data_IF_840679127258
#
_entry.id   IF_840679127258
#
_cell.length_a   1.000
_cell.length_b   1.000
_cell.length_c   1.000
_cell.angle_alpha   90.00
_cell.angle_beta   90.00
_cell.angle_gamma   90.00
#
_symmetry.space_group_name_H-M   'P 1'
#
loop_
_entity.id
_entity.type
_entity.pdbx_description
1 polymer ?
#
# COMPACT_ATOMS: atom_id res chain seq x y z
N UNK A 1 19.64 -39.05 -47.46
CA UNK A 1 19.20 -38.63 -46.58
C UNK A 1 18.98 -37.60 -45.21
N UNK A 2 19.82 -36.69 -46.36
CA UNK A 2 20.37 -35.07 -45.70
C UNK A 2 18.70 -34.36 -46.15
N UNK A 3 17.56 -34.77 -47.03
CA UNK A 3 16.50 -33.55 -47.14
C UNK A 3 15.36 -33.65 -46.52
N UNK A 4 15.33 -34.30 -45.17
CA UNK A 4 14.17 -34.33 -44.34
C UNK A 4 14.09 -34.09 -43.08
N UNK A 5 16.13 -33.62 -43.01
CA UNK A 5 16.28 -32.88 -41.76
C UNK A 5 16.43 -31.43 -42.08
N UNK A 6 16.84 -30.82 -43.39
CA UNK A 6 16.45 -29.74 -43.14
C UNK A 6 14.68 -29.12 -43.39
N UNK A 7 14.07 -29.93 -43.79
CA UNK A 7 12.66 -29.23 -43.54
C UNK A 7 12.00 -29.60 -42.22
N UNK A 8 12.43 -30.51 -41.11
CA UNK A 8 12.25 -30.28 -39.77
C UNK A 8 12.96 -28.80 -39.21
N UNK A 9 14.28 -28.58 -39.36
CA UNK A 9 14.80 -27.28 -38.82
C UNK A 9 14.05 -26.25 -39.27
N UNK A 10 13.36 -26.12 -40.71
CA UNK A 10 12.75 -24.64 -41.22
C UNK A 10 11.35 -24.54 -40.30
N UNK A 11 10.71 -26.35 -39.83
CA UNK A 11 9.31 -26.12 -39.49
C UNK A 11 9.59 -25.53 -37.81
N UNK A 12 11.11 -26.02 -37.61
CA UNK A 12 11.06 -25.38 -35.89
C UNK A 12 11.61 -24.35 -35.78
N UNK A 13 12.42 -23.54 -36.91
CA UNK A 13 12.51 -22.12 -36.80
C UNK A 13 11.28 -21.19 -36.98
N UNK A 14 10.46 -21.90 -38.59
CA UNK A 14 9.01 -21.30 -38.07
C UNK A 14 8.05 -21.60 -36.84
N UNK A 15 7.92 -22.51 -36.45
CA UNK A 15 7.55 -23.02 -34.95
C UNK A 15 7.64 -21.55 -33.99
N UNK A 16 9.34 -21.36 -33.62
CA UNK A 16 10.11 -20.66 -32.92
C UNK A 16 9.32 -18.82 -32.61
N UNK A 17 9.41 -18.65 -34.76
CA UNK A 17 9.59 -17.31 -34.77
C UNK A 17 7.76 -16.85 -34.80
N UNK A 18 6.30 -17.82 -34.76
CA UNK A 18 5.38 -17.75 -34.79
C UNK A 18 5.31 -17.77 -32.95
N UNK A 19 5.85 -18.48 -32.33
CA UNK A 19 5.82 -18.34 -30.98
C UNK A 19 6.83 -17.42 -30.11
N UNK A 20 7.75 -16.61 -30.86
CA UNK A 20 8.17 -15.88 -30.64
C UNK A 20 7.52 -14.16 -31.23
N UNK A 21 6.77 -14.46 -32.18
CA UNK A 21 5.74 -13.24 -32.85
C UNK A 21 4.84 -12.83 -31.88
N UNK A 22 4.13 -14.30 -31.35
CA UNK A 22 3.12 -14.41 -30.52
C UNK A 22 3.97 -13.46 -28.78
N UNK A 23 4.69 -13.98 -28.19
CA UNK A 23 5.30 -13.94 -27.34
C UNK A 23 6.01 -12.16 -27.51
N UNK A 24 6.09 -11.87 -28.58
CA UNK A 24 6.22 -10.35 -28.25
C UNK A 24 5.04 -9.06 -28.50
N UNK A 25 4.22 -9.95 -29.43
CA UNK A 25 2.55 -9.27 -29.41
C UNK A 25 1.82 -9.56 -27.79
N UNK A 26 1.74 -10.36 -27.30
CA UNK A 26 1.58 -10.37 -26.04
C UNK A 26 2.57 -9.61 -24.55
N UNK A 27 3.80 -9.63 -25.02
CA UNK A 27 4.75 -8.72 -23.91
C UNK A 27 4.70 -7.44 -23.81
N UNK A 28 4.81 -6.82 -25.15
CA UNK A 28 4.75 -5.34 -25.01
C UNK A 28 3.86 -4.25 -25.03
N UNK A 29 2.64 -4.28 -24.97
CA UNK A 29 1.61 -3.69 -24.96
C UNK A 29 0.68 -4.02 -23.93
N UNK A 30 0.51 -4.83 -23.18
CA UNK A 30 -0.52 -5.70 -22.19
C UNK A 30 0.15 -5.12 -20.97
N UNK A 31 1.07 -6.02 -20.46
CA UNK A 31 1.70 -5.64 -19.21
C UNK A 31 2.14 -4.33 -18.72
N UNK A 32 2.16 -3.39 -19.34
CA UNK A 32 3.03 -1.95 -19.10
C UNK A 32 1.40 -1.36 -18.63
N UNK A 33 0.38 -1.93 -19.10
CA UNK A 33 -0.70 -1.26 -19.31
C UNK A 33 -1.78 -1.80 -17.90
N UNK A 34 -1.89 -3.44 -17.93
CA UNK A 34 -1.90 -4.56 -16.94
C UNK A 34 -1.30 -3.73 -15.72
N UNK A 35 -0.11 -3.70 -15.72
CA UNK A 35 0.74 -3.09 -14.61
C UNK A 35 0.37 -1.69 -14.29
N UNK A 36 0.57 -0.98 -15.29
CA UNK A 36 -0.74 0.60 -14.93
C UNK A 36 -2.27 0.23 -14.09
N UNK A 37 -2.73 -0.67 -14.71
CA UNK A 37 -4.03 -0.50 -13.95
C UNK A 37 -4.13 -0.86 -12.70
N UNK A 38 -3.05 -2.33 -12.27
CA UNK A 38 -2.71 -2.82 -11.18
C UNK A 38 -2.37 -1.42 -10.17
N UNK A 39 -1.27 -1.33 -10.60
CA UNK A 39 -0.84 -0.06 -9.24
C UNK A 39 -2.56 1.35 -9.35
N UNK A 40 -2.89 1.56 -10.32
CA UNK A 40 -3.81 2.59 -9.73
C UNK A 40 -5.33 1.87 -9.17
N UNK A 41 -5.32 0.60 -8.91
CA UNK A 41 -6.35 -0.13 -8.31
C UNK A 41 -6.43 0.54 -6.95
N UNK A 42 -7.38 0.77 -6.03
CA UNK A 42 -7.70 1.37 -4.80
C UNK A 42 -7.03 0.58 -3.99
N UNK A 43 -7.16 -0.89 -3.83
CA UNK A 43 -7.30 -1.91 -2.82
C UNK A 43 -5.42 -2.10 -3.05
N UNK A 44 -4.54 -1.84 -3.83
CA UNK A 44 -3.19 -2.43 -4.13
C UNK A 44 -2.79 -0.83 -3.34
N UNK A 45 -2.85 0.29 -3.91
CA UNK A 45 -2.60 1.72 -3.77
C UNK A 45 -2.64 1.81 -1.84
N UNK A 46 -4.19 1.34 -1.43
CA UNK A 46 -4.33 1.69 0.12
C UNK A 46 -3.72 0.34 1.01
N UNK A 47 -3.30 -0.84 0.32
CA UNK A 47 -2.36 -2.09 1.07
C UNK A 47 -0.76 -1.27 0.93
N UNK A 48 -0.53 -1.09 -0.42
CA UNK A 48 1.15 -0.07 -0.38
C UNK A 48 1.70 1.38 0.62
N UNK A 49 0.13 2.20 0.99
CA UNK A 49 0.40 2.87 1.69
C UNK A 49 0.11 2.56 2.94
N UNK A 50 -0.72 1.51 3.63
CA UNK A 50 -0.71 0.98 4.49
C UNK A 50 0.43 0.10 5.54
N UNK A 51 1.58 -0.43 4.28
CA UNK A 51 2.45 -1.12 4.74
C UNK A 51 3.59 -0.04 4.81
N UNK A 52 3.94 1.31 4.20
CA UNK A 52 4.89 2.15 4.23
C UNK A 52 5.09 2.78 5.84
N UNK A 53 3.29 3.18 5.83
CA UNK A 53 2.36 3.50 7.05
C UNK A 53 3.13 2.61 8.16
N UNK A 54 3.02 1.91 7.77
CA UNK A 54 2.88 0.35 9.63
C UNK A 54 4.10 0.37 9.63
N UNK A 55 5.09 0.48 8.73
CA UNK A 55 7.00 -0.09 8.80
C UNK A 55 7.62 1.25 9.98
N UNK A 56 6.49 2.64 9.70
CA UNK A 56 7.16 3.99 9.92
C UNK A 56 6.82 4.11 11.50
N UNK A 57 5.24 3.54 11.63
CA UNK A 57 4.96 3.47 12.65
C UNK A 57 5.81 2.62 13.81
N UNK A 58 5.99 1.58 13.23
CA UNK A 58 6.51 0.69 13.92
C UNK A 58 8.08 0.83 14.63
N UNK A 59 8.82 1.72 13.46
CA UNK A 59 10.25 2.38 14.03
C UNK A 59 9.87 3.08 15.24
N UNK A 60 8.63 4.18 15.12
CA UNK A 60 8.54 5.20 16.35
C UNK A 60 8.43 4.16 17.49
N UNK A 61 7.39 3.05 17.25
CA UNK A 61 6.78 1.95 18.64
C UNK A 61 8.74 1.54 19.34
N UNK A 62 9.37 0.94 18.45
CA UNK A 62 10.71 0.63 18.59
C UNK A 62 11.04 1.83 19.58
N UNK A 63 11.56 3.16 19.14
CA UNK A 63 12.34 4.25 19.36
C UNK A 63 11.49 4.53 21.08
N UNK A 64 10.20 4.43 21.17
CA UNK A 64 9.63 4.65 22.34
C UNK A 64 9.50 3.57 23.53
N UNK A 65 9.98 2.30 22.68
CA UNK A 65 10.13 1.19 23.39
C UNK A 65 11.71 1.27 24.62
N UNK A 66 12.58 1.57 23.41
CA UNK A 66 14.31 1.78 23.62
C UNK A 66 14.40 2.75 24.65
N UNK A 67 13.45 3.94 24.66
CA UNK A 67 13.19 4.94 25.70
C UNK A 67 13.49 4.47 27.06
N UNK A 68 12.03 3.86 27.12
CA UNK A 68 11.38 2.71 28.54
C UNK A 68 12.87 2.12 29.25
N UNK A 69 12.92 1.27 27.76
CA UNK A 69 14.11 0.63 28.44
C UNK A 69 15.51 1.32 28.62
N UNK A 70 15.95 2.60 28.08
CA UNK A 70 17.34 3.36 28.54
C UNK A 70 17.02 3.87 29.92
N UNK A 71 15.62 4.63 30.28
CA UNK A 71 15.55 4.69 31.49
C UNK A 71 15.02 3.71 32.83
N UNK A 72 14.56 2.56 32.27
CA UNK A 72 14.83 1.49 33.54
C UNK A 72 16.55 0.62 33.67
N UNK A 73 16.96 0.67 32.97
CA UNK A 73 18.27 0.91 32.55
C UNK A 73 19.23 1.74 33.78
N UNK A 74 19.08 2.90 33.50
CA UNK A 74 19.58 3.95 34.14
C UNK A 74 19.03 3.97 35.65
N UNK A 75 18.07 3.61 36.31
CA UNK A 75 17.50 3.32 37.64
C UNK A 75 18.41 1.88 37.76
N UNK A 76 18.41 0.64 37.22
CA UNK A 76 19.06 -0.32 37.93
C UNK A 76 20.42 0.31 38.08
N UNK A 77 20.98 1.19 37.25
CA UNK A 77 22.88 1.68 37.22
C UNK A 77 22.84 2.44 38.79
N UNK A 78 21.53 3.57 38.72
CA UNK A 78 21.71 4.52 40.02
C UNK A 78 21.61 3.17 41.39
N UNK A 79 20.89 2.31 41.40
CA UNK A 79 21.15 1.32 42.48
C UNK A 79 21.68 0.21 42.83
N UNK A 80 22.39 -0.37 41.81
CA UNK A 80 23.43 -1.61 41.87
C UNK A 80 24.74 -0.65 42.01
N UNK A 81 25.63 0.11 41.07
CA UNK A 81 26.44 0.57 40.88
C UNK A 81 27.25 1.19 42.26
N UNK A 82 28.31 0.82 42.37
CA UNK A 82 29.20 1.73 43.88
C UNK A 82 29.91 2.52 43.28
N UNK A 83 29.90 2.74 42.24
CA UNK A 83 30.93 4.38 41.80
C UNK A 83 29.92 5.53 41.36
N UNK A 84 28.83 5.50 40.96
CA UNK A 84 27.96 6.08 40.96
C UNK A 84 28.77 7.22 39.78
N UNK A 85 29.44 6.68 38.68
CA UNK A 85 29.21 7.37 37.35
C UNK A 85 28.48 7.39 36.68
N UNK A 86 27.72 8.67 36.54
CA UNK A 86 26.56 8.56 35.92
C UNK A 86 26.88 8.97 34.48
N UNK A 87 26.71 7.62 33.63
CA UNK A 87 26.48 7.93 32.06
C UNK A 87 25.43 8.67 31.69
N UNK A 88 25.14 9.54 31.60
CA UNK A 88 23.71 10.35 31.19
C UNK A 88 23.92 10.31 29.59
N UNK A 89 24.57 9.34 29.01
CA UNK A 89 24.20 8.90 26.92
C UNK A 89 23.31 7.59 27.64
N UNK A 90 22.69 6.90 28.55
CA UNK A 90 21.87 5.99 28.65
C UNK A 90 20.59 6.76 27.75
N UNK A 91 19.85 6.89 27.57
CA UNK A 91 18.57 7.97 27.54
C UNK A 91 19.02 7.63 25.69
N UNK A 92 17.89 7.24 24.84
CA UNK A 92 18.10 7.15 23.70
C UNK A 92 17.13 8.32 23.35
N UNK A 93 16.81 9.46 23.74
CA UNK A 93 15.50 10.83 23.10
C UNK A 93 15.63 10.83 22.23
N UNK A 94 17.18 11.29 21.26
CA UNK A 94 17.46 11.70 20.25
C UNK A 94 16.68 10.83 19.07
N UNK A 95 16.96 9.27 19.53
CA UNK A 95 16.04 8.61 18.74
C UNK A 95 14.68 8.25 18.26
N UNK A 96 14.39 9.11 19.10
CA UNK A 96 12.53 8.74 19.52
C UNK A 96 12.26 10.12 18.75
N UNK A 97 12.71 10.94 18.42
CA UNK A 97 12.15 12.59 18.20
C UNK A 97 12.76 12.64 16.89
N UNK A 98 13.71 11.98 16.49
CA UNK A 98 14.26 11.13 15.35
C UNK A 98 12.96 10.21 14.39
N UNK A 99 12.75 9.48 14.75
CA UNK A 99 11.93 8.54 14.55
C UNK A 99 10.39 9.33 14.45
N UNK A 100 9.88 10.40 15.39
CA UNK A 100 8.42 10.79 15.15
C UNK A 100 8.77 11.80 13.82
N UNK A 101 9.61 12.40 14.06
CA UNK A 101 10.02 13.81 12.35
C UNK A 101 10.03 12.58 11.53
N UNK A 102 10.47 11.48 11.29
CA UNK A 102 10.42 10.98 9.90
C UNK A 102 9.16 10.29 10.04
N UNK A 103 8.51 9.97 11.11
CA UNK A 103 7.22 8.97 10.78
C UNK A 103 5.89 10.76 10.41
N UNK A 104 6.57 12.04 11.02
CA UNK A 104 5.37 13.21 10.12
C UNK A 104 6.00 13.13 8.86
N UNK A 105 6.81 13.31 8.64
CA UNK A 105 7.38 13.22 6.63
C UNK A 105 7.12 12.36 6.12
N UNK A 106 7.34 11.17 6.15
CA UNK A 106 7.04 9.96 5.20
C UNK A 106 5.33 10.15 5.61
N UNK A 107 4.24 10.47 6.13
CA UNK A 107 2.88 10.38 6.50
C UNK A 107 2.56 11.74 5.91
N UNK A 108 3.35 12.68 5.67
CA UNK A 108 3.27 14.02 5.13
C UNK A 108 3.27 13.95 3.53
N UNK A 109 4.71 13.16 3.02
CA UNK A 109 4.86 12.75 1.76
C UNK A 109 3.71 11.88 1.29
N UNK A 110 3.33 10.79 1.94
CA UNK A 110 2.56 10.09 1.19
C UNK A 110 1.06 10.65 0.74
N UNK A 111 0.79 11.64 2.12
CA UNK A 111 -0.47 12.40 1.85
C UNK A 111 -0.55 13.46 0.78
N UNK A 112 0.74 13.44 0.19
CA UNK A 112 0.88 14.73 -0.82
C UNK A 112 1.04 14.64 -2.04
N UNK A 113 1.28 12.57 -1.96
CA UNK A 113 1.66 11.92 -2.77
C UNK A 113 -0.01 11.79 -3.36
N UNK A 114 -0.47 11.01 -2.47
CA UNK A 114 -2.23 10.61 -2.56
C UNK A 114 -2.83 11.69 -3.37
N UNK A 115 -2.44 13.01 -2.85
CA UNK A 115 -3.50 14.47 -3.19
C UNK A 115 -3.04 14.59 -4.42
N UNK A 116 -1.74 14.81 -4.51
CA UNK A 116 -1.08 14.66 -6.36
C UNK A 116 -1.72 13.67 -7.21
N UNK A 117 -1.55 12.51 -6.58
CA UNK A 117 -2.26 11.33 -7.83
C UNK A 117 -3.80 11.82 -7.82
N UNK A 118 -4.41 12.03 -7.25
CA UNK A 118 -5.92 12.67 -7.27
C UNK A 118 -6.30 13.66 -8.10
N UNK A 119 -5.82 14.49 -7.93
CA UNK A 119 -5.65 15.65 -8.47
C UNK A 119 -5.34 15.22 -10.42
N UNK A 120 -4.66 14.26 -10.09
CA UNK A 120 -3.76 14.08 -12.09
C UNK A 120 -4.62 13.10 -12.54
N UNK A 121 -5.40 12.35 -11.62
CA UNK A 121 -5.87 11.07 -12.25
C UNK A 121 -7.85 11.11 -12.01
N UNK A 122 -7.51 11.79 -10.75
CA UNK A 122 -9.49 11.70 -10.70
C UNK A 122 -10.16 12.78 -11.79
N UNK A 123 -10.57 12.40 -12.77
CA UNK A 123 -11.05 13.44 -13.15
C UNK A 123 -12.80 13.58 -12.95
N UNK A 124 -13.06 12.44 -12.05
CA UNK A 124 -14.68 12.47 -11.36
C UNK A 124 -14.43 12.61 -9.70
N UNK A 125 -15.12 13.52 -8.81
CA UNK A 125 -15.61 13.26 -7.45
C UNK A 125 -15.31 11.84 -6.95
N UNK A 126 -15.85 11.42 -7.48
CA UNK A 126 -16.43 9.82 -6.95
C UNK A 126 -14.94 8.66 -6.72
N UNK A 127 -14.05 9.12 -7.57
CA UNK A 127 -12.84 8.04 -7.82
C UNK A 127 -11.65 9.06 -6.66
N UNK A 128 -11.81 8.62 -5.64
CA UNK A 128 -10.96 9.37 -4.30
C UNK A 128 -9.86 8.41 -4.16
N UNK A 129 -9.02 8.06 -5.46
CA UNK A 129 -7.80 7.15 -4.52
C UNK A 129 -7.62 7.40 -3.33
N UNK A 130 -7.66 6.09 -2.88
CA UNK A 130 -6.77 5.99 -1.38
C UNK A 130 -7.81 4.97 -0.08
N UNK A 131 -7.87 5.33 0.77
CA UNK A 131 -8.17 4.54 1.93
C UNK A 131 -9.59 4.71 1.99
N UNK A 132 -10.39 5.97 1.61
CA UNK A 132 -11.88 6.27 1.63
C UNK A 132 -12.74 6.15 0.13
N UNK A 133 -11.98 5.29 -0.68
CA UNK A 133 -12.46 4.93 -2.65
C UNK A 133 -13.69 4.01 -1.71
N UNK A 134 -13.77 2.90 -1.28
CA UNK A 134 -14.17 1.58 -0.72
C UNK A 134 -15.59 2.12 -0.04
N UNK A 135 -14.85 3.24 0.64
CA UNK A 135 -16.02 3.30 2.08
C UNK A 135 -17.19 4.25 1.53
N UNK A 136 -16.94 4.99 0.38
CA UNK A 136 -17.75 6.29 -0.31
C UNK A 136 -18.82 4.94 -1.06
N UNK A 137 -18.44 3.70 -1.87
CA UNK A 137 -18.87 2.94 -2.65
C UNK A 137 -19.95 2.21 -1.43
N UNK A 138 -19.12 1.48 -0.14
CA UNK A 138 -20.67 1.38 0.22
C UNK A 138 -21.38 2.06 0.98
N UNK A 139 -21.00 3.03 1.51
CA UNK A 139 -22.12 3.72 1.38
C UNK A 139 -23.48 4.02 0.70
N UNK A 140 -22.97 4.37 -0.46
CA UNK A 140 -24.13 4.53 -1.98
C UNK A 140 -25.02 3.25 -1.89
N UNK A 141 -24.12 2.02 -2.07
CA UNK A 141 -24.49 0.95 -2.13
C UNK A 141 -25.67 0.52 -0.93
N UNK A 142 -25.56 0.85 0.52
CA UNK A 142 -26.33 1.10 1.52
C UNK A 142 -27.61 1.89 1.33
N UNK A 143 -27.11 3.07 0.99
CA UNK A 143 -28.45 4.22 0.50
C UNK A 143 -29.49 3.33 -0.13
N UNK A 144 -28.76 2.81 -1.39
CA UNK A 144 -29.69 2.15 -2.68
C UNK A 144 -30.54 1.02 -2.14
N UNK A 145 -30.32 0.44 -1.25
CA UNK A 145 -30.37 -0.92 -0.12
C UNK A 145 -31.50 0.10 0.59
N UNK A 146 -31.42 0.77 1.41
CA UNK A 146 -32.57 1.64 2.47
C UNK A 146 -33.59 2.27 1.01
N UNK A 147 -33.15 2.96 0.27
CA UNK A 147 -34.45 2.92 -0.64
C UNK A 147 -34.83 2.53 -1.19
N UNK A 148 -34.91 1.15 -1.65
CA UNK A 148 -35.54 0.37 -1.89
C UNK A 148 -36.25 -0.63 -0.97
N UNK A 149 -35.53 -0.86 0.36
CA UNK A 149 -36.84 -1.12 1.60
C UNK A 149 -37.41 -0.12 2.18
N UNK A 150 -37.24 1.47 1.91
CA UNK A 150 -38.33 1.82 2.04
C UNK A 150 -38.98 2.04 0.98
N UNK A 151 -39.11 2.06 -0.17
CA UNK A 151 -40.55 2.07 -1.34
C UNK A 151 -41.02 0.63 -1.14
N UNK A 152 -40.33 -0.78 -0.60
CA UNK A 152 -41.23 -1.93 -0.70
C UNK A 152 -42.46 -1.40 0.38
N UNK A 153 -41.57 -0.84 1.87
CA UNK A 153 -42.25 -0.19 2.73
C UNK A 153 -43.28 0.76 2.61
N UNK A 154 -43.53 1.26 1.33
CA UNK A 154 -44.33 2.39 1.29
C UNK A 154 -45.33 1.68 0.40
N UNK A 155 -45.08 0.94 -0.30
CA UNK A 155 -45.76 -0.07 -1.37
C UNK A 155 -46.61 -0.78 -0.68
N UNK A 156 -46.31 -1.47 0.86
CA UNK A 156 -47.40 -2.48 1.35
C UNK A 156 -47.52 -1.40 2.27
N UNK A 157 -47.36 -0.44 2.76
CA UNK A 157 -48.52 0.86 3.54
C UNK A 157 -49.60 0.97 2.88
N UNK A 158 -49.46 1.66 1.42
CA UNK A 158 -50.76 2.04 0.68
C UNK A 158 -51.26 1.34 0.12
N UNK A 159 -50.63 -0.22 -0.12
CA UNK A 159 -51.43 -1.33 -0.49
C UNK A 159 -52.61 -2.36 0.54
N UNK A 160 -52.79 -1.78 1.82
CA UNK A 160 -53.39 -1.83 3.16
C UNK A 160 -54.40 -1.03 3.22
#
# INVERSE_FOLDING_TARGET
>A
MAEKDNNRLDQLEKGMQSLQSATDMLMRHSLLVDFRKFLTNDKVMGFAIGVIVGNTFTDVVKSFVALLTGIINFFVVLILSPEHILKWQVIPLDNFIQSLLSMLLIAGSVFFFVKLLNNVWARNPEEQFGYNATFVETQKLRKAQEETNDLLRELIEKSK
#
